data_IF_533008042981
#
_entry.id   IF_533008042981
#
_cell.length_a   1.000
_cell.length_b   1.000
_cell.length_c   1.000
_cell.angle_alpha   90.00
_cell.angle_beta   90.00
_cell.angle_gamma   90.00
#
_symmetry.space_group_name_H-M   'P 1'
#
loop_
_entity.id
_entity.type
_entity.pdbx_description
1 polymer ?
#
# COMPACT_ATOMS: atom_id res chain seq x y z
N UNK A 1 1.77 4.44 15.48
CA UNK A 1 2.68 3.57 14.23
C UNK A 1 1.40 2.59 13.56
N UNK A 2 0.43 2.86 12.31
CA UNK A 2 -0.46 2.34 11.48
C UNK A 2 0.32 1.48 10.68
N UNK A 3 -0.46 0.09 10.63
CA UNK A 3 0.03 -0.55 9.54
C UNK A 3 -1.28 -0.87 8.88
N UNK A 4 -0.72 -0.88 7.25
CA UNK A 4 -1.64 -1.30 6.53
C UNK A 4 -1.48 -1.75 5.30
N UNK A 5 -1.96 -3.20 5.70
CA UNK A 5 -2.24 -3.97 4.63
C UNK A 5 -2.44 -3.94 3.11
N UNK A 6 -1.81 -4.16 1.99
CA UNK A 6 -2.54 -4.10 0.57
C UNK A 6 -2.06 -5.20 -0.22
N UNK A 7 -2.55 -5.42 -0.92
CA UNK A 7 -2.03 -6.22 -2.24
C UNK A 7 -1.78 -5.54 -3.63
N UNK A 8 -0.77 -5.87 -4.49
CA UNK A 8 -0.45 -4.93 -5.35
C UNK A 8 -0.69 -6.48 -6.50
N UNK A 9 -1.95 -6.25 -7.25
CA UNK A 9 -2.22 -6.75 -8.65
C UNK A 9 -1.59 -6.04 -10.23
N UNK A 10 -0.79 -7.15 -10.16
CA UNK A 10 0.64 -6.66 -11.53
C UNK A 10 -0.96 -5.94 -12.62
N UNK A 11 -0.25 -4.99 -13.05
CA UNK A 11 -1.14 -4.38 -14.28
C UNK A 11 -2.64 -4.28 -13.93
N UNK A 12 -3.39 -3.66 -13.14
CA UNK A 12 -4.22 -3.34 -12.28
C UNK A 12 -4.21 -2.53 -11.66
N UNK A 13 -3.68 -2.70 -9.69
CA UNK A 13 -4.12 -1.36 -8.87
C UNK A 13 -3.61 -2.16 -7.72
N UNK A 14 -3.40 -1.52 -6.53
CA UNK A 14 -3.49 -2.36 -5.27
C UNK A 14 -5.14 -1.90 -4.76
N UNK A 15 -5.26 -2.81 -3.73
CA UNK A 15 -6.52 -3.16 -2.65
C UNK A 15 -5.63 -2.98 -1.42
N UNK A 16 -6.02 -2.40 -0.61
CA UNK A 16 -5.52 -2.08 0.91
C UNK A 16 -6.65 -1.72 1.91
N UNK A 17 -6.61 -2.61 3.09
CA UNK A 17 -6.78 -2.11 4.16
C UNK A 17 -6.69 -0.66 4.63
N UNK A 18 -7.94 0.72 4.27
CA UNK A 18 -7.25 1.35 5.19
C UNK A 18 -8.50 1.94 5.63
N UNK A 19 -8.54 3.08 7.22
CA UNK A 19 -9.59 3.00 7.89
C UNK A 19 -10.63 1.99 8.32
N UNK A 20 -9.62 0.99 8.10
CA UNK A 20 -10.82 -0.73 8.74
C UNK A 20 -11.49 -0.63 7.48
N UNK A 21 -11.38 -0.10 6.31
CA UNK A 21 -11.98 -0.81 5.38
C UNK A 21 -11.34 -1.20 3.66
N UNK A 22 -11.59 -1.87 3.36
CA UNK A 22 -10.55 -2.55 1.91
C UNK A 22 -11.25 -1.34 0.68
N UNK A 23 -10.20 -0.46 0.47
CA UNK A 23 -10.22 0.36 -0.87
C UNK A 23 -9.42 0.04 -2.04
N UNK A 24 -9.56 0.89 -3.03
CA UNK A 24 -8.53 0.26 -4.47
C UNK A 24 -8.08 2.17 -4.48
N UNK A 25 -6.68 1.32 -4.68
CA UNK A 25 -5.63 2.30 -5.52
C UNK A 25 -5.11 2.10 -6.44
N UNK A 26 -5.43 3.51 -7.61
CA UNK A 26 -4.61 3.32 -8.67
C UNK A 26 -3.07 3.00 -8.57
N UNK A 27 -2.67 3.46 -7.82
CA UNK A 27 -1.28 3.68 -7.55
C UNK A 27 -0.65 3.55 -5.87
N UNK A 28 0.29 3.47 -5.81
CA UNK A 28 0.95 3.54 -4.32
C UNK A 28 1.22 5.19 -4.26
N UNK A 29 1.42 6.18 -4.82
CA UNK A 29 1.41 7.31 -4.91
C UNK A 29 0.03 7.55 -3.94
N UNK A 30 -1.39 7.35 -4.96
CA UNK A 30 -2.44 7.29 -4.22
C UNK A 30 -2.59 6.74 -2.98
N UNK A 31 -2.34 5.55 -2.79
CA UNK A 31 -2.45 5.43 -1.40
C UNK A 31 -2.01 5.60 -0.15
N UNK A 32 -0.31 6.28 -0.61
CA UNK A 32 0.30 6.89 0.20
C UNK A 32 0.00 8.18 0.94
N UNK A 33 -0.81 9.08 -0.70
CA UNK A 33 -1.51 10.17 -0.13
C UNK A 33 -2.44 9.93 1.22
N UNK A 34 -3.55 9.32 0.32
CA UNK A 34 -4.32 9.25 1.46
C UNK A 34 -3.39 8.81 2.96
N UNK A 35 -2.81 7.45 3.31
CA UNK A 35 -2.67 6.62 4.70
C UNK A 35 -1.82 7.97 5.47
N UNK A 36 -0.87 9.15 4.31
CA UNK A 36 -0.42 10.23 4.88
C UNK A 36 -1.05 11.43 5.74
N UNK A 37 -2.39 11.64 4.87
CA UNK A 37 -3.91 12.66 5.38
C UNK A 37 -4.35 11.91 6.40
N UNK A 38 -4.40 10.58 6.41
CA UNK A 38 -5.28 10.16 8.09
C UNK A 38 -4.20 9.64 9.41
N UNK A 39 -3.55 9.34 8.60
CA UNK A 39 -2.41 9.21 10.11
C UNK A 39 -0.73 9.44 9.98
N UNK A 40 -0.80 10.67 9.72
CA UNK A 40 1.04 11.38 8.98
C UNK A 40 1.65 10.57 8.94
N UNK A 41 3.08 10.44 9.29
CA UNK A 41 4.30 9.68 8.65
C UNK A 41 4.35 8.58 9.56
N UNK A 42 3.75 8.19 10.36
CA UNK A 42 3.70 7.17 10.86
C UNK A 42 2.94 5.56 10.22
N UNK A 43 3.24 5.70 9.39
CA UNK A 43 2.55 4.24 8.42
C UNK A 43 3.67 3.20 8.10
N UNK A 44 3.54 1.71 8.00
CA UNK A 44 3.77 0.81 7.77
C UNK A 44 3.01 0.08 6.46
N UNK A 45 3.62 0.22 5.47
CA UNK A 45 2.84 -0.93 4.45
C UNK A 45 3.39 -2.06 4.50
N UNK A 46 2.67 -3.44 4.23
CA UNK A 46 3.02 -4.94 4.32
C UNK A 46 1.98 -5.22 3.31
N UNK A 47 2.78 -6.04 2.44
CA UNK A 47 2.14 -6.92 1.05
C UNK A 47 1.62 -7.93 1.67
N UNK A 48 0.34 -8.27 1.68
CA UNK A 48 -0.47 -9.44 1.86
C UNK A 48 0.15 -10.60 1.19
N UNK A 49 0.73 -10.24 -0.12
CA UNK A 49 1.20 -11.40 -1.05
C UNK A 49 2.99 -12.01 -0.71
N UNK A 50 3.77 -11.32 -0.06
CA UNK A 50 5.24 -11.24 -0.19
C UNK A 50 5.18 -12.49 1.40
N UNK A 51 6.13 -13.44 1.20
CA UNK A 51 6.67 -14.50 1.64
C UNK A 51 7.64 -13.47 2.92
N UNK A 52 7.16 -13.50 4.42
CA UNK A 52 7.62 -13.15 5.28
C UNK A 52 9.46 -13.33 5.11
N UNK A 53 9.85 -12.44 5.64
CA UNK A 53 11.20 -11.87 5.58
C UNK A 53 11.78 -11.36 4.23
N UNK A 54 11.09 -11.05 3.23
CA UNK A 54 11.93 -10.87 2.14
C UNK A 54 11.11 -9.36 2.48
N UNK A 55 12.39 -8.13 2.43
CA UNK A 55 12.29 -6.66 2.07
C UNK A 55 11.71 -6.42 0.27
N UNK A 56 10.03 -6.24 0.02
CA UNK A 56 9.81 -5.87 -0.91
C UNK A 56 9.69 -4.26 -1.29
N UNK A 57 10.90 -3.96 -2.10
CA UNK A 57 10.65 -2.62 -2.78
C UNK A 57 9.76 -2.10 -3.86
N UNK A 58 8.71 -1.48 -3.60
CA UNK A 58 7.72 -1.23 -4.68
C UNK A 58 8.02 0.20 -5.45
N UNK A 59 8.86 0.34 -7.02
CA UNK A 59 8.49 1.07 -7.48
C UNK A 59 8.19 1.36 -8.99
N UNK A 60 7.13 2.49 -9.14
CA UNK A 60 6.16 2.31 -10.04
C UNK A 60 7.53 2.88 -11.21
N UNK A 61 7.50 1.79 -12.00
CA UNK A 61 8.10 2.38 -13.43
C UNK A 61 7.13 2.91 -14.49
N UNK A 62 7.93 4.59 -14.52
CA UNK A 62 7.28 5.58 -14.96
C UNK A 62 7.25 4.81 -16.85
N UNK A 63 6.61 4.56 -17.31
CA UNK A 63 6.27 4.53 -18.92
C UNK A 63 6.77 5.76 -19.68
#
# INVERSE_FOLDING_TARGET
MKIIYFDYIAGFSINALVADEWDFYPSVDELMYECTSLYGNKIVLVSTAATSGNFTGYQESLK
#
